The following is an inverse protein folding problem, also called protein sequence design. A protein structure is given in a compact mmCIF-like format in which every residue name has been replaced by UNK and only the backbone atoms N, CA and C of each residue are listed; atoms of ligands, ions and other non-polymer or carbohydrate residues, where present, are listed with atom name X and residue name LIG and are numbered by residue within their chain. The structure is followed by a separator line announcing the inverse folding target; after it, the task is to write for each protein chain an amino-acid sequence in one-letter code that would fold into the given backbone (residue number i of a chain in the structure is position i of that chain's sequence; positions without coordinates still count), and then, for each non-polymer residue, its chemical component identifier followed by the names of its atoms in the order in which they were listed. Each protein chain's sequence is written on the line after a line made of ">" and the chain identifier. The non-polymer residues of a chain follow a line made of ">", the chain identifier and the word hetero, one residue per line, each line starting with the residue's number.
data_IF_233283318622
#
_entry.id   IF_233283318622
#
_cell.length_a   1.000
_cell.length_b   1.000
_cell.length_c   1.000
_cell.angle_alpha   90.00
_cell.angle_beta   90.00
_cell.angle_gamma   90.00
#
_symmetry.space_group_name_H-M   'P 1'
#
loop_
_entity.id
_entity.type
_entity.pdbx_description
1 polymer ?
#
# COMPACT_ATOMS: atom_id res chain seq x y z
N UNK A 1 -4.86 21.37 3.82
CA UNK A 1 -3.55 20.15 3.82
C UNK A 1 -3.08 19.98 4.94
N UNK A 2 -2.30 18.73 5.45
CA UNK A 2 -1.59 18.39 6.64
C UNK A 2 -0.41 17.60 5.79
N UNK A 3 0.42 17.81 6.70
CA UNK A 3 1.96 17.46 6.60
C UNK A 3 2.71 16.67 7.75
N UNK A 4 3.37 15.76 7.48
CA UNK A 4 4.26 15.86 8.69
C UNK A 4 5.60 15.36 8.17
N UNK A 5 6.68 15.28 9.26
CA UNK A 5 8.18 14.66 9.17
C UNK A 5 8.75 13.94 10.32
N UNK A 6 8.52 12.90 10.03
CA UNK A 6 9.36 12.08 11.31
C UNK A 6 10.39 10.89 10.78
N UNK A 7 11.65 11.40 11.96
CA UNK A 7 12.44 10.61 12.11
C UNK A 7 12.57 9.87 13.15
N UNK A 8 13.22 8.65 13.46
CA UNK A 8 12.98 7.44 14.13
C UNK A 8 14.49 6.71 13.91
N UNK A 9 14.99 6.48 15.11
CA UNK A 9 16.24 6.17 15.45
C UNK A 9 16.45 4.58 16.39
N UNK A 10 16.44 3.35 16.18
CA UNK A 10 16.90 2.83 16.93
C UNK A 10 18.53 1.84 16.98
N UNK A 11 18.58 2.15 18.36
CA UNK A 11 20.07 1.23 18.26
C UNK A 11 20.18 -0.29 17.93
N UNK A 12 21.45 -0.88 17.70
CA UNK A 12 21.51 -2.25 17.52
C UNK A 12 21.27 -2.91 18.94
N UNK A 13 21.87 -2.31 19.98
CA UNK A 13 21.19 -2.89 21.56
C UNK A 13 19.61 -2.35 21.87
N UNK A 14 18.95 -1.65 20.81
CA UNK A 14 17.26 -1.59 21.38
C UNK A 14 16.54 -2.60 21.38
N UNK A 15 16.34 -3.26 22.25
CA UNK A 15 15.12 -4.28 22.44
C UNK A 15 13.81 -4.04 23.31
N UNK A 16 12.61 -3.82 22.45
CA UNK A 16 11.36 -3.63 23.27
C UNK A 16 10.26 -4.44 23.35
N UNK A 17 11.64 -6.11 23.46
CA UNK A 17 11.05 -7.34 23.37
C UNK A 17 10.37 -7.67 24.49
N UNK A 18 9.84 -7.14 25.43
CA UNK A 18 9.39 -7.82 26.48
C UNK A 18 7.79 -8.02 26.01
N UNK A 19 7.61 -7.82 25.02
CA UNK A 19 6.17 -7.89 24.31
C UNK A 19 6.35 -9.17 22.85
N UNK A 20 7.93 -9.67 22.88
CA UNK A 20 8.08 -10.65 21.78
C UNK A 20 7.20 -9.81 20.20
N UNK A 21 7.63 -8.76 20.02
CA UNK A 21 6.99 -8.10 18.86
C UNK A 21 8.07 -7.24 17.85
N UNK A 22 9.57 -7.46 18.03
CA UNK A 22 10.39 -6.93 17.42
C UNK A 22 10.99 -7.57 16.72
N UNK A 23 10.63 -7.19 15.37
CA UNK A 23 11.59 -7.81 14.12
C UNK A 23 13.07 -8.19 13.67
N UNK A 24 13.05 -6.47 14.04
CA UNK A 24 14.66 -6.26 13.77
C UNK A 24 14.86 -4.53 14.57
N UNK A 25 15.88 -4.71 15.07
CA UNK A 25 16.37 -2.83 16.01
C UNK A 25 17.25 -3.03 15.03
N UNK A 26 18.10 -1.96 15.02
CA UNK A 26 19.25 -1.24 14.80
C UNK A 26 18.93 -0.51 13.25
N UNK A 27 18.09 0.45 13.01
CA UNK A 27 17.37 0.93 12.27
C UNK A 27 17.31 2.58 12.17
N UNK A 28 17.62 3.39 10.87
CA UNK A 28 17.05 4.96 11.35
C UNK A 28 15.78 4.71 10.34
N UNK A 29 15.03 5.66 10.82
CA UNK A 29 13.85 5.83 9.34
C UNK A 29 13.41 7.04 9.56
N UNK A 30 13.43 7.65 8.41
CA UNK A 30 12.81 9.10 7.58
C UNK A 30 11.21 8.63 6.89
N UNK A 31 10.00 9.44 7.34
CA UNK A 31 8.99 9.27 6.90
C UNK A 31 8.49 10.60 6.78
N UNK A 32 7.99 10.83 5.45
CA UNK A 32 7.07 12.42 5.19
C UNK A 32 5.81 11.77 4.41
N UNK A 33 4.85 12.60 4.74
CA UNK A 33 3.60 12.80 4.43
C UNK A 33 2.62 14.32 4.14
N UNK A 34 2.54 14.11 2.89
CA UNK A 34 1.63 15.35 2.12
C UNK A 34 0.59 14.86 2.02
N UNK A 35 -1.05 15.53 2.65
CA UNK A 35 -2.48 15.18 2.32
C UNK A 35 -2.80 16.44 2.08
N UNK A 36 -3.92 16.07 0.78
CA UNK A 36 -4.42 17.23 0.72
C UNK A 36 -6.62 16.59 0.72
N UNK A 37 -7.06 17.24 1.69
CA UNK A 37 -8.57 16.32 1.73
C UNK A 37 -9.64 17.64 1.59
N UNK A 38 -10.17 17.61 0.61
CA UNK A 38 -11.63 18.29 0.46
C UNK A 38 -12.74 17.99 1.02
N UNK A 39 -13.28 18.62 2.23
CA UNK A 39 -14.50 18.24 2.84
C UNK A 39 -15.49 19.32 2.40
N UNK A 40 -15.85 19.97 1.21
CA UNK A 40 -16.77 20.45 1.03
C UNK A 40 -17.11 19.94 -0.48
N UNK A 41 -18.44 19.62 -0.82
CA UNK A 41 -18.86 19.36 -1.44
C UNK A 41 -18.78 19.87 -3.03
N UNK A 42 -18.57 19.40 -4.43
CA UNK A 42 -18.48 20.28 -5.26
C UNK A 42 -19.58 19.50 -6.04
N UNK A 43 -19.33 19.83 -7.32
CA UNK A 43 -20.49 19.51 -8.81
C UNK A 43 -20.54 17.85 -8.95
N UNK A 44 -19.22 17.57 -8.69
CA UNK A 44 -19.25 16.05 -9.14
C UNK A 44 -19.11 15.21 -7.85
N UNK A 45 -18.78 15.41 -6.50
CA UNK A 45 -17.55 14.98 -5.81
C UNK A 45 -17.78 15.32 -4.34
N UNK A 46 -18.34 14.55 -3.36
CA UNK A 46 -18.82 14.58 -1.99
C UNK A 46 -17.71 14.96 -1.13
N UNK A 47 -16.48 13.87 -1.40
CA UNK A 47 -15.57 13.75 -0.32
C UNK A 47 -14.06 13.71 -1.51
N UNK A 48 -12.95 14.16 -1.47
CA UNK A 48 -11.87 13.49 -1.79
C UNK A 48 -10.54 13.84 -1.77
N UNK A 49 -9.49 12.74 -1.35
CA UNK A 49 -8.59 13.29 -0.75
C UNK A 49 -7.07 12.71 -1.76
N UNK A 50 -6.03 13.39 -1.27
CA UNK A 50 -4.72 12.88 -1.97
C UNK A 50 -3.46 12.28 -1.25
N UNK A 51 -2.81 11.60 -0.72
CA UNK A 51 -1.67 11.29 0.26
C UNK A 51 -0.65 10.90 -0.71
N UNK A 52 0.85 11.84 -0.30
CA UNK A 52 2.01 11.41 -0.87
C UNK A 52 3.10 11.01 0.46
N UNK A 53 3.66 9.60 0.62
CA UNK A 53 4.43 8.88 1.65
C UNK A 53 5.86 9.07 0.86
N UNK A 54 6.65 9.37 0.96
CA UNK A 54 7.89 8.74 0.74
C UNK A 54 8.46 8.29 2.50
N UNK A 55 9.44 7.22 2.25
CA UNK A 55 9.82 6.74 3.06
C UNK A 55 11.85 6.28 3.03
N UNK A 56 11.91 6.66 3.96
CA UNK A 56 13.97 6.30 3.47
C UNK A 56 14.49 5.30 4.35
N UNK A 57 14.92 4.44 4.85
CA UNK A 57 15.70 3.51 5.75
C UNK A 57 16.74 2.98 5.24
N UNK A 58 17.55 3.57 6.37
CA UNK A 58 19.28 2.89 6.50
C UNK A 58 19.15 2.17 7.82
N UNK A 59 20.49 1.20 7.70
CA UNK A 59 20.76 0.44 8.64
C UNK A 59 21.71 1.62 9.78
N UNK A 60 21.52 1.83 11.34
CA UNK A 60 21.73 2.44 11.86
C UNK A 60 23.72 1.86 12.12
N UNK A 61 23.76 0.69 12.44
CA UNK A 61 25.35 0.28 12.08
C UNK A 61 25.03 -0.98 11.22
N UNK A 62 26.21 -1.15 10.90
CA UNK A 62 27.25 -0.05 10.03
C UNK A 62 26.33 0.98 8.89
N UNK A 63 25.96 2.00 9.16
CA UNK A 63 25.41 2.92 8.54
C UNK A 63 25.48 2.79 6.92
N UNK A 64 24.46 2.41 6.67
CA UNK A 64 24.21 2.29 5.08
C UNK A 64 22.70 2.12 4.52
N UNK A 65 22.55 2.28 3.24
CA UNK A 65 21.22 2.62 2.68
C UNK A 65 20.60 1.09 2.72
N UNK A 66 19.25 0.98 2.55
CA UNK A 66 18.55 -0.02 3.27
C UNK A 66 17.32 0.11 1.92
N UNK A 67 16.40 1.11 1.82
CA UNK A 67 15.60 1.04 1.33
C UNK A 67 14.78 2.87 1.10
N UNK A 68 14.10 2.86 -0.03
CA UNK A 68 13.52 4.06 -0.78
C UNK A 68 12.17 3.86 -1.01
N UNK A 69 11.18 4.26 -0.28
CA UNK A 69 9.78 3.73 -1.29
C UNK A 69 8.88 5.42 -1.37
N UNK A 70 8.22 5.23 -2.00
CA UNK A 70 6.85 6.42 -2.11
C UNK A 70 5.73 5.65 -2.62
N UNK A 71 4.78 6.19 -1.48
CA UNK A 71 3.58 5.51 -1.73
C UNK A 71 2.50 7.03 -1.95
N UNK A 72 1.49 6.58 -3.00
CA UNK A 72 0.47 7.85 -3.37
C UNK A 72 -1.08 7.01 -3.23
N UNK A 73 -1.15 7.92 -2.60
CA UNK A 73 -2.85 7.47 -2.53
C UNK A 73 -4.00 8.43 -2.70
N UNK A 74 -5.18 8.10 -3.80
CA UNK A 74 -6.17 9.36 -3.87
C UNK A 74 -7.41 8.66 -3.90
N UNK A 75 -8.26 8.96 -3.03
CA UNK A 75 -9.24 8.76 -3.09
C UNK A 75 -11.23 9.81 -3.23
N UNK A 76 -11.64 9.34 -4.15
CA UNK A 76 -12.85 10.66 -4.45
C UNK A 76 -14.33 9.20 -4.28
N UNK A 77 -15.05 10.17 -3.55
CA UNK A 77 -16.42 9.65 -3.05
C UNK A 77 -17.52 10.53 -4.18
N UNK A 78 -18.38 9.99 -4.94
CA UNK A 78 -18.95 10.57 -5.98
C UNK A 78 -20.42 11.03 -5.03
N UNK A 79 -21.48 11.85 -5.91
CA UNK A 79 -22.34 12.14 -5.61
C UNK A 79 -23.32 11.04 -5.78
N UNK A 80 -23.28 10.39 -6.79
CA UNK A 80 -23.86 9.14 -6.56
C UNK A 80 -23.69 8.12 -5.39
N UNK A 81 -22.75 8.33 -4.63
CA UNK A 81 -22.27 7.65 -3.50
C UNK A 81 -21.23 6.58 -3.93
N UNK A 82 -20.88 6.05 -5.21
CA UNK A 82 -19.96 5.55 -6.13
C UNK A 82 -18.52 5.93 -5.20
N UNK A 83 -18.07 5.13 -5.33
CA UNK A 83 -16.21 5.46 -4.67
C UNK A 83 -15.26 5.18 -5.68
N UNK A 84 -13.97 5.47 -5.85
CA UNK A 84 -12.79 5.02 -6.40
C UNK A 84 -11.85 5.41 -5.52
N UNK A 85 -10.88 4.15 -5.01
CA UNK A 85 -9.69 4.65 -4.35
C UNK A 85 -8.21 4.01 -5.68
N UNK A 86 -7.18 5.20 -5.49
CA UNK A 86 -5.94 4.25 -5.98
C UNK A 86 -5.27 4.68 -5.03
N UNK A 87 -3.88 3.25 -5.19
CA UNK A 87 -2.89 3.41 -4.66
C UNK A 87 -1.61 2.83 -5.63
N UNK A 88 -1.01 3.59 -5.50
CA UNK A 88 0.55 3.44 -6.19
C UNK A 88 1.93 3.39 -5.27
N UNK A 89 2.96 2.78 -5.75
CA UNK A 89 3.98 2.00 -4.94
C UNK A 89 5.18 2.27 -5.70
N UNK A 90 6.18 2.93 -5.45
CA UNK A 90 7.38 2.43 -6.27
C UNK A 90 8.67 2.77 -5.50
N UNK A 91 9.37 1.57 -5.50
CA UNK A 91 10.69 1.24 -5.16
C UNK A 91 11.44 1.48 -5.93
N UNK A 92 12.44 2.54 -6.67
CA UNK A 92 12.92 3.14 -7.53
C UNK A 92 14.25 2.27 -7.70
N UNK A 93 14.77 1.77 -6.78
CA UNK A 93 16.04 1.00 -6.85
C UNK A 93 15.69 -0.36 -5.78
N UNK A 94 17.36 -1.07 -5.97
CA UNK A 94 17.47 -1.53 -5.19
C UNK A 94 17.12 -1.67 -3.70
N UNK A 95 16.08 -2.40 -2.65
CA UNK A 95 16.02 -2.41 -1.41
C UNK A 95 17.08 -3.94 -0.83
N UNK A 96 17.82 -3.43 0.51
CA UNK A 96 18.81 -4.27 0.72
C UNK A 96 17.96 -4.26 2.34
N UNK A 97 17.52 -5.39 2.46
CA UNK A 97 17.10 -6.50 3.93
C UNK A 97 18.37 -6.80 4.56
N UNK A 98 18.79 -6.43 5.67
CA UNK A 98 19.64 -6.86 6.13
C UNK A 98 19.25 -7.39 7.41
N UNK A 99 17.94 -8.13 7.97
CA UNK A 99 17.45 -8.89 8.91
C UNK A 99 16.74 -10.10 8.36
N UNK A 100 16.62 -10.44 7.04
CA UNK A 100 16.10 -11.47 6.82
C UNK A 100 16.91 -12.93 6.48
N UNK A 101 18.24 -12.48 6.62
CA UNK A 101 19.43 -13.83 6.50
C UNK A 101 19.90 -14.84 7.68
N UNK A 102 19.86 -15.69 6.85
CA UNK A 102 20.33 -17.08 6.58
C UNK A 102 21.99 -17.18 7.24
N UNK A 103 22.40 -15.95 6.33
CA UNK A 103 24.34 -15.18 6.33
C UNK A 103 24.82 -14.13 7.30
N UNK A 104 25.07 -13.97 8.05
CA UNK A 104 25.68 -12.73 8.55
C UNK A 104 26.44 -11.90 7.75
N UNK A 105 26.20 -10.87 7.60
CA UNK A 105 26.78 -9.29 6.67
C UNK A 105 26.48 -9.55 4.99
N UNK A 106 25.40 -10.14 4.73
CA UNK A 106 24.96 -10.78 3.71
C UNK A 106 23.82 -10.00 3.18
N UNK A 107 23.28 -8.41 2.65
CA UNK A 107 22.11 -8.33 2.66
C UNK A 107 21.24 -9.20 1.38
N UNK A 108 19.63 -9.49 1.72
CA UNK A 108 19.30 -9.88 0.64
C UNK A 108 18.83 -8.58 -0.14
N UNK A 109 18.89 -8.46 -1.57
CA UNK A 109 18.61 -7.81 -2.42
C UNK A 109 17.34 -8.12 -3.31
N UNK A 110 16.21 -7.30 -2.83
CA UNK A 110 15.27 -6.76 -4.06
C UNK A 110 15.07 -5.81 -4.99
N UNK A 111 14.75 -6.13 -6.02
CA UNK A 111 14.58 -5.21 -7.26
C UNK A 111 14.18 -3.99 -6.57
N UNK A 112 14.16 -3.04 -7.73
CA UNK A 112 13.03 -2.11 -8.15
C UNK A 112 11.88 -2.84 -8.65
N UNK A 113 10.69 -2.23 -7.82
CA UNK A 113 9.12 -2.53 -7.73
C UNK A 113 8.50 -1.64 -7.71
N UNK A 114 7.32 -1.47 -8.78
CA UNK A 114 6.56 -0.31 -9.11
C UNK A 114 5.07 -1.29 -8.83
N UNK A 115 4.29 -0.93 -8.16
CA UNK A 115 3.07 -0.84 -8.05
C UNK A 115 1.86 0.04 -8.26
N UNK A 116 0.56 -0.79 -8.74
CA UNK A 116 -0.62 0.64 -8.65
C UNK A 116 -1.79 -0.60 -8.65
N UNK A 117 -2.56 0.01 -7.49
CA UNK A 117 -4.32 -0.63 -7.12
C UNK A 117 -5.03 0.59 -7.61
N UNK A 118 -6.37 -0.22 -8.40
CA UNK A 118 -8.09 0.83 -8.23
C UNK A 118 -9.11 -0.25 -7.93
N UNK A 119 -9.04 0.46 -7.17
CA UNK A 119 -10.22 0.33 -6.05
C UNK A 119 -11.95 0.79 -6.48
N UNK A 120 -12.66 0.02 -6.65
CA UNK A 120 -14.08 1.20 -6.85
C UNK A 120 -15.30 0.22 -5.87
N UNK A 121 -16.53 1.11 -5.82
CA UNK A 121 -17.97 0.38 -5.59
C UNK A 121 -18.78 1.35 -5.86
N UNK A 122 -20.16 0.83 -5.91
CA UNK A 122 -21.47 1.31 -6.44
C UNK A 122 -22.04 1.84 -4.59
N UNK A 123 -22.91 2.31 -4.79
CA UNK A 123 -23.66 2.77 -3.37
C UNK A 123 -24.38 1.51 -2.40
N UNK A 124 -23.28 1.34 -1.62
CA UNK A 124 -23.45 0.23 -0.81
C UNK A 124 -24.88 0.17 0.12
N UNK A 125 -25.78 1.42 0.18
CA UNK A 125 -27.10 1.38 0.50
C UNK A 125 -28.22 0.74 -0.35
N UNK A 126 -27.98 0.66 -1.75
CA UNK A 126 -28.59 -0.09 -2.89
C UNK A 126 -29.00 -1.33 -2.43
N UNK A 127 -30.40 -1.90 -2.97
CA UNK A 127 -30.67 -3.29 -3.39
C UNK A 127 -29.48 -3.99 -3.81
N UNK A 128 -28.94 -2.90 -5.22
CA UNK A 128 -27.93 -4.01 -6.06
C UNK A 128 -26.58 -3.18 -5.63
N UNK A 129 -25.47 -4.06 -5.16
CA UNK A 129 -24.21 -3.80 -4.63
C UNK A 129 -23.05 -4.16 -5.60
N UNK A 130 -21.93 -3.04 -6.41
CA UNK A 130 -21.18 -3.80 -6.54
C UNK A 130 -19.62 -3.45 -6.40
N UNK A 131 -18.79 -4.66 -6.39
CA UNK A 131 -17.10 -3.44 -5.97
C UNK A 131 -16.37 -4.35 -6.52
N UNK A 132 -15.15 -3.40 -6.72
CA UNK A 132 -14.30 -4.22 -8.17
C UNK A 132 -12.62 -3.83 -7.54
N UNK A 133 -11.64 -4.23 -7.87
CA UNK A 133 -10.54 -3.79 -7.75
C UNK A 133 -9.46 -4.39 -9.02
N UNK A 134 -8.43 -3.44 -9.44
CA UNK A 134 -7.46 -4.10 -10.31
C UNK A 134 -6.03 -3.67 -9.18
N UNK A 135 -5.44 -4.68 -9.63
CA UNK A 135 -3.83 -4.47 -9.16
C UNK A 135 -2.62 -4.99 -10.29
N UNK A 136 -2.33 -3.93 -10.14
CA UNK A 136 -0.64 -4.39 -11.50
C UNK A 136 0.93 -4.25 -10.25
N UNK A 137 1.24 -5.11 -10.37
CA UNK A 137 2.93 -4.78 -9.88
C UNK A 137 4.17 -5.13 -10.99
N UNK A 138 4.69 -4.66 -10.95
CA UNK A 138 6.20 -4.68 -12.26
C UNK A 138 7.58 -4.80 -11.61
N UNK A 139 8.24 -5.55 -11.73
CA UNK A 139 9.85 -5.72 -11.26
C UNK A 139 10.56 -5.77 -12.67
N UNK A 140 10.93 -4.62 -12.94
CA UNK A 140 11.89 -4.54 -14.67
C UNK A 140 13.26 -5.49 -14.66
N UNK A 141 13.36 -5.73 -13.13
CA UNK A 141 14.81 -6.63 -13.53
C UNK A 141 14.99 -7.74 -14.19
N UNK A 142 13.45 -8.28 -13.46
CA UNK A 142 13.50 -9.26 -13.74
C UNK A 142 12.36 -9.98 -14.92
N UNK A 143 11.72 -9.20 -15.23
CA UNK A 143 10.63 -8.96 -16.26
C UNK A 143 9.07 -9.75 -15.03
N UNK A 144 9.00 -9.51 -14.01
CA UNK A 144 8.16 -9.99 -13.20
C UNK A 144 7.08 -8.96 -13.58
N UNK A 145 5.92 -9.67 -13.55
CA UNK A 145 4.41 -9.07 -13.62
C UNK A 145 3.42 -9.65 -12.74
N UNK A 146 2.84 -9.17 -12.05
CA UNK A 146 1.93 -9.24 -11.15
C UNK A 146 0.42 -8.72 -11.87
N UNK A 147 -0.37 -9.56 -12.10
CA UNK A 147 -2.19 -8.77 -12.47
C UNK A 147 -3.12 -9.27 -11.64
N UNK A 148 -4.00 -8.41 -11.19
CA UNK A 148 -4.58 -9.20 -10.33
C UNK A 148 -6.12 -8.62 -10.49
N UNK A 149 -7.30 -8.88 -10.37
CA UNK A 149 -8.67 -8.67 -10.57
C UNK A 149 -9.92 -8.93 -9.44
N UNK A 150 -10.39 -8.30 -9.17
CA UNK A 150 -11.77 -8.90 -7.85
C UNK A 150 -13.06 -7.89 -8.17
N UNK A 151 -13.99 -9.02 -8.17
CA UNK A 151 -15.24 -8.62 -8.71
C UNK A 151 -16.17 -8.89 -7.79
N UNK A 152 -16.88 -8.16 -7.43
CA UNK A 152 -17.88 -8.19 -6.61
C UNK A 152 -19.57 -8.01 -6.39
N UNK A 153 -20.42 -8.41 -6.20
CA UNK A 153 -21.68 -7.97 -6.47
C UNK A 153 -22.65 -8.87 -5.15
N UNK A 154 -23.35 -7.51 -4.65
CA UNK A 154 -23.86 -8.01 -3.20
C UNK A 154 -25.97 -7.87 -3.82
N UNK A 155 -26.82 -8.53 -3.78
CA UNK A 155 -28.04 -8.30 -4.01
C UNK A 155 -29.14 -9.07 -2.71
N UNK A 156 -29.87 -7.32 -1.87
CA UNK A 156 -30.43 -7.42 -1.07
C UNK A 156 -32.09 -8.19 -1.85
N UNK A 157 -32.72 -8.66 -1.30
CA UNK A 157 -33.94 -9.64 -1.57
C UNK A 157 -34.91 -8.88 -0.33
N UNK A 158 -34.11 -8.39 0.78
CA UNK A 158 -35.09 -7.57 2.09
C UNK A 158 -34.13 -7.66 3.09
N UNK A 159 -35.05 -6.83 4.25
CA UNK A 159 -33.71 -6.65 4.82
C UNK A 159 -32.95 -7.70 6.29
N UNK A 160 -33.85 -8.96 5.58
CA UNK A 160 -33.08 -10.01 6.30
C UNK A 160 -32.49 -11.06 5.97
N UNK A 161 -32.26 -11.06 4.48
CA UNK A 161 -31.49 -11.93 3.37
C UNK A 161 -30.87 -10.87 2.32
N UNK A 162 -29.73 -11.15 2.00
CA UNK A 162 -28.60 -10.98 1.10
C UNK A 162 -27.39 -11.94 0.25
N UNK A 163 -27.87 -11.86 -0.96
CA UNK A 163 -26.59 -13.11 -1.90
C UNK A 163 -25.40 -11.97 -1.43
N UNK A 164 -24.55 -12.37 -1.73
CA UNK A 164 -22.97 -11.95 -1.67
C UNK A 164 -22.20 -13.30 -2.82
N UNK A 165 -21.83 -12.42 -3.92
CA UNK A 165 -20.78 -13.25 -4.29
C UNK A 165 -19.55 -12.49 -5.06
N UNK A 166 -18.23 -12.97 -4.40
CA UNK A 166 -17.06 -12.63 -5.03
C UNK A 166 -16.18 -13.29 -5.62
N UNK A 167 -15.51 -12.88 -6.71
CA UNK A 167 -14.29 -13.51 -7.52
C UNK A 167 -13.39 -12.82 -7.85
N UNK A 168 -12.29 -13.77 -7.52
CA UNK A 168 -10.71 -13.33 -7.73
C UNK A 168 -10.40 -14.07 -8.65
N UNK A 169 -8.75 -13.37 -9.56
CA UNK A 169 -8.17 -14.17 -10.47
C UNK A 169 -6.62 -13.27 -10.30
N UNK A 170 -5.83 -13.42 -10.53
CA UNK A 170 -4.56 -13.49 -10.82
C UNK A 170 -3.71 -14.28 -11.26
N UNK A 171 -2.45 -13.45 -12.36
CA UNK A 171 -1.61 -13.97 -13.08
C UNK A 171 -0.24 -13.20 -12.64
N UNK A 172 0.85 -13.84 -12.68
CA UNK A 172 2.07 -14.07 -12.03
C UNK A 172 2.61 -14.37 -13.36
N UNK A 173 3.59 -13.42 -13.80
CA UNK A 173 4.60 -14.05 -15.07
C UNK A 173 5.96 -13.97 -14.39
N UNK A 174 7.29 -15.02 -14.66
CA UNK A 174 8.30 -14.72 -13.99
C UNK A 174 8.58 -14.76 -12.87
N UNK A 175 8.06 -15.55 -12.09
CA UNK A 175 8.60 -15.90 -10.75
C UNK A 175 9.65 -16.22 -10.55
N UNK A 176 10.17 -15.40 -9.38
CA UNK A 176 12.02 -15.94 -8.75
C UNK A 176 11.59 -16.71 -7.83
#
# INVERSE_FOLDING_TARGET
>A
WQYYLLGNVESKHYDPNDLGILQAANEISYRGSISYRRYKPSRSLIDYSYTIQPRLLYLYQPYAYSKFDVEARAFWLFRNFWDLSFTGGVIPGWEKNYFELRTDGRPLRYPANYSAELEGSTDSRKKTYVNFGFTYAFAPEFDNTYKGIILGARYRFGDRFSLDLQTSSHLEENQL
#
